data_IF_350560513730
#
_entry.id   IF_350560513730
#
_cell.length_a   1.000
_cell.length_b   1.000
_cell.length_c   1.000
_cell.angle_alpha   90.00
_cell.angle_beta   90.00
_cell.angle_gamma   90.00
#
_symmetry.space_group_name_H-M   'P 1'
#
loop_
_entity.id
_entity.type
_entity.pdbx_description
1 polymer ?
#
# COMPACT_ATOMS: atom_id res chain seq x y z
N UNK A 1 -11.74 11.57 -20.84
CA UNK A 1 -11.82 11.61 -19.12
C UNK A 1 -12.04 10.66 -18.75
N UNK A 2 -11.02 10.15 -17.36
CA UNK A 2 -11.26 9.17 -16.29
C UNK A 2 -12.38 9.08 -15.86
N UNK A 3 -13.32 8.20 -15.34
CA UNK A 3 -14.60 8.77 -15.06
C UNK A 3 -14.19 8.13 -13.19
N UNK A 4 -14.33 8.72 -12.37
CA UNK A 4 -13.75 8.71 -10.85
C UNK A 4 -14.97 9.20 -9.66
N UNK A 5 -14.38 8.63 -8.69
CA UNK A 5 -15.28 8.87 -7.26
C UNK A 5 -14.57 9.80 -6.13
N UNK A 6 -14.47 10.42 -5.61
CA UNK A 6 -13.80 10.79 -4.78
C UNK A 6 -14.75 11.04 -3.41
N UNK A 7 -14.12 10.85 -1.89
CA UNK A 7 -14.54 10.97 -0.84
C UNK A 7 -14.31 12.36 -0.36
N UNK A 8 -15.70 12.73 0.22
CA UNK A 8 -15.66 14.17 0.34
C UNK A 8 -14.27 14.31 1.95
N UNK A 9 -14.22 15.70 2.06
CA UNK A 9 -12.81 16.09 2.68
C UNK A 9 -13.71 15.86 4.59
N UNK A 10 -14.76 16.28 3.97
CA UNK A 10 -15.86 15.97 5.75
C UNK A 10 -14.67 14.44 6.77
N UNK A 11 -15.25 13.92 5.70
CA UNK A 11 -14.74 12.26 6.37
C UNK A 11 -13.22 12.38 7.13
N UNK A 12 -12.02 12.83 6.54
CA UNK A 12 -11.02 13.05 6.89
C UNK A 12 -10.84 14.04 8.64
N UNK A 13 -12.09 14.52 8.35
CA UNK A 13 -11.60 15.98 9.71
C UNK A 13 -11.73 15.07 10.91
N UNK A 14 -11.38 15.54 12.02
CA UNK A 14 -10.89 14.89 13.13
C UNK A 14 -10.35 13.15 13.73
N UNK A 15 -9.56 12.87 12.48
CA UNK A 15 -8.96 11.23 12.25
C UNK A 15 -7.90 11.97 13.41
N UNK A 16 -8.05 10.35 14.77
CA UNK A 16 -7.21 10.22 15.72
C UNK A 16 -5.55 10.56 15.10
N UNK A 17 -4.85 11.14 15.87
CA UNK A 17 -3.51 11.15 15.67
C UNK A 17 -2.82 11.73 13.99
N UNK A 18 -4.09 12.18 13.41
CA UNK A 18 -4.04 12.77 11.49
C UNK A 18 -4.30 13.73 11.40
N UNK A 19 -3.22 14.67 12.20
CA UNK A 19 -3.44 16.65 12.40
C UNK A 19 -2.69 16.94 10.69
N UNK A 20 -1.86 15.96 10.09
CA UNK A 20 -1.27 16.59 9.02
C UNK A 20 -2.17 17.42 7.70
N UNK A 21 -1.38 18.35 6.97
CA UNK A 21 -2.11 18.99 5.79
C UNK A 21 -2.31 18.11 4.45
N UNK A 22 -3.35 18.06 3.51
CA UNK A 22 -3.39 17.44 2.53
C UNK A 22 -2.72 18.01 1.35
N UNK A 23 -1.59 17.44 0.28
CA UNK A 23 -1.77 18.00 -0.65
C UNK A 23 -1.48 16.92 -1.61
N UNK A 24 -1.41 17.40 -2.97
CA UNK A 24 -1.92 16.52 -4.14
C UNK A 24 -1.00 17.50 -5.97
N UNK A 25 -0.94 15.81 -5.59
CA UNK A 25 -0.33 15.61 -7.17
C UNK A 25 -0.94 15.17 -7.98
N UNK A 26 -1.17 16.30 -9.44
CA UNK A 26 -2.32 15.94 -10.91
C UNK A 26 -1.05 15.41 -11.55
N UNK A 27 -1.65 13.83 -12.34
CA UNK A 27 -1.37 13.37 -12.83
C UNK A 27 -2.65 13.00 -13.71
N UNK A 28 -2.20 13.17 -15.14
CA UNK A 28 -3.59 13.60 -16.34
C UNK A 28 -4.69 14.76 -15.38
N UNK A 29 -5.97 13.81 -15.17
CA UNK A 29 -7.07 14.30 -15.29
C UNK A 29 -7.39 13.92 -13.42
N UNK A 30 -6.46 13.33 -12.82
CA UNK A 30 -6.46 12.85 -11.51
C UNK A 30 -5.62 13.36 -10.99
N UNK A 31 -6.33 13.25 -9.61
CA UNK A 31 -5.53 13.82 -8.00
C UNK A 31 -4.82 12.81 -7.15
N UNK A 32 -3.57 12.69 -7.26
CA UNK A 32 -3.36 11.64 -5.92
C UNK A 32 -2.75 12.41 -4.71
N UNK A 33 -2.91 12.08 -3.66
CA UNK A 33 -2.97 12.82 -2.02
C UNK A 33 -1.91 12.46 -1.97
N UNK A 34 -0.98 13.47 -1.06
CA UNK A 34 0.32 12.76 -0.67
C UNK A 34 0.32 13.27 0.73
N UNK A 35 1.05 12.94 1.69
CA UNK A 35 1.62 14.31 3.05
C UNK A 35 2.88 14.54 2.54
N UNK A 36 3.41 15.52 3.12
CA UNK A 36 4.75 16.26 2.99
C UNK A 36 5.13 16.77 4.40
N UNK A 37 6.03 16.19 5.37
CA UNK A 37 5.77 16.62 6.52
C UNK A 37 7.86 16.89 6.64
N UNK A 38 7.87 17.81 7.83
CA UNK A 38 9.20 18.08 8.16
C UNK A 38 9.98 19.05 7.51
N UNK A 39 11.75 19.18 7.55
CA UNK A 39 12.20 20.02 6.74
C UNK A 39 12.26 20.03 5.17
N UNK A 40 12.05 20.85 4.77
CA UNK A 40 12.46 20.54 3.27
C UNK A 40 13.51 20.17 2.40
N UNK A 41 14.46 20.59 2.71
CA UNK A 41 16.17 20.17 2.37
C UNK A 41 16.56 18.94 3.56
N UNK A 42 15.88 18.45 4.04
CA UNK A 42 16.03 17.20 5.19
C UNK A 42 16.19 16.04 4.08
N UNK A 43 16.79 14.63 4.45
CA UNK A 43 16.79 13.51 3.42
C UNK A 43 15.13 12.76 3.63
N UNK A 44 15.08 12.60 2.55
CA UNK A 44 13.54 11.93 2.23
C UNK A 44 13.20 10.49 2.58
N UNK A 45 12.05 10.73 3.45
CA UNK A 45 11.91 9.68 4.16
C UNK A 45 10.43 9.24 2.58
N UNK A 46 10.44 8.30 1.89
CA UNK A 46 9.18 7.83 1.04
C UNK A 46 8.68 6.73 1.73
N UNK A 47 7.73 6.82 2.45
CA UNK A 47 6.04 6.06 2.94
C UNK A 47 5.43 5.58 2.38
N UNK A 48 5.17 3.98 1.55
CA UNK A 48 4.33 3.71 1.11
C UNK A 48 3.87 2.32 1.66
N UNK A 49 2.00 2.33 1.42
CA UNK A 49 1.66 1.74 2.03
C UNK A 49 0.79 0.35 1.25
N UNK A 50 0.22 -0.16 1.50
CA UNK A 50 -0.49 -1.44 0.68
C UNK A 50 -2.25 -1.33 0.73
N UNK A 51 -2.68 -2.23 0.48
CA UNK A 51 -3.67 -2.72 0.29
C UNK A 51 -4.32 -3.35 1.88
N UNK A 52 -5.08 -2.57 2.68
CA UNK A 52 -5.87 -1.64 2.32
C UNK A 52 -5.88 -0.54 3.01
N UNK A 53 -4.88 -0.25 3.14
CA UNK A 53 -4.44 0.75 3.96
C UNK A 53 -4.24 2.04 3.35
N UNK A 54 -3.78 3.35 3.87
CA UNK A 54 -3.70 4.78 3.13
C UNK A 54 -2.87 4.92 4.08
N UNK A 55 -2.15 6.64 3.74
CA UNK A 55 -1.08 7.47 4.63
C UNK A 55 -1.14 7.25 5.89
N UNK A 56 -2.51 7.34 6.85
CA UNK A 56 -2.66 7.11 7.92
C UNK A 56 -2.33 6.45 8.46
N UNK A 57 -2.01 4.80 7.96
CA UNK A 57 -0.88 4.20 8.32
C UNK A 57 0.51 4.46 8.92
N UNK A 58 1.10 5.95 8.61
CA UNK A 58 2.44 6.18 8.79
C UNK A 58 2.01 7.25 9.93
N UNK A 59 0.80 7.64 10.55
CA UNK A 59 0.70 8.55 11.54
C UNK A 59 1.20 8.65 12.89
N UNK A 60 1.90 8.06 13.06
CA UNK A 60 2.49 7.47 14.74
C UNK A 60 4.04 7.66 14.06
N UNK A 61 4.70 7.25 13.07
CA UNK A 61 5.84 7.09 12.61
C UNK A 61 6.73 8.83 12.07
N UNK A 62 4.90 9.16 10.98
CA UNK A 62 5.97 10.41 10.48
C UNK A 62 6.69 11.35 12.29
N UNK A 63 5.70 11.92 12.78
CA UNK A 63 6.54 12.50 14.19
C UNK A 63 7.23 12.08 14.21
N UNK A 64 7.86 11.04 14.64
CA UNK A 64 9.15 10.22 14.97
C UNK A 64 10.24 10.85 13.67
N UNK A 65 10.24 10.72 12.67
CA UNK A 65 11.02 10.46 11.64
C UNK A 65 11.47 12.18 11.33
N UNK A 66 9.90 13.33 10.99
CA UNK A 66 10.20 14.36 11.25
C UNK A 66 10.88 15.29 12.49
N UNK A 67 11.30 14.86 13.79
CA UNK A 67 11.75 15.24 15.21
C UNK A 67 13.15 14.34 14.77
N UNK A 68 13.86 13.30 14.06
CA UNK A 68 14.58 13.02 13.75
C UNK A 68 15.33 13.91 12.74
N UNK A 69 14.66 14.74 11.67
CA UNK A 69 15.37 15.48 11.28
C UNK A 69 14.98 15.14 9.36
N UNK A 70 14.35 14.08 9.23
CA UNK A 70 13.54 13.85 7.94
C UNK A 70 12.45 14.11 7.57
N UNK A 71 12.80 14.26 6.15
CA UNK A 71 11.37 14.72 5.05
C UNK A 71 10.57 13.93 5.26
N UNK A 72 9.77 13.77 5.45
CA UNK A 72 8.16 12.05 5.20
C UNK A 72 7.60 12.72 4.17
N UNK A 73 7.53 11.98 2.99
CA UNK A 73 6.76 12.16 1.42
C UNK A 73 5.70 10.16 2.05
N UNK A 74 4.37 10.56 2.12
CA UNK A 74 3.27 9.16 1.89
C UNK A 74 2.70 9.76 1.41
N UNK A 75 2.77 9.13 -0.28
CA UNK A 75 1.57 9.23 -1.33
C UNK A 75 0.45 7.93 -0.39
N UNK A 76 -0.70 8.63 -1.15
CA UNK A 76 -1.66 7.17 -0.82
C UNK A 76 -2.29 6.99 -2.49
N UNK A 77 -1.84 5.53 -2.86
CA UNK A 77 -2.23 4.99 -4.13
C UNK A 77 -3.48 5.73 -5.07
N UNK A 78 -3.64 5.55 -5.99
CA UNK A 78 -5.11 5.80 -6.96
C UNK A 78 -5.72 4.82 -6.12
N UNK A 79 -7.40 5.20 -5.96
CA UNK A 79 -8.47 4.38 -5.50
C UNK A 79 -7.97 4.28 -3.80
N UNK A 80 -7.15 4.50 -3.04
CA UNK A 80 -6.91 4.33 -1.50
C UNK A 80 -6.90 5.72 -0.79
N UNK A 81 -7.01 6.31 0.24
CA UNK A 81 -7.14 7.29 1.07
C UNK A 81 -8.01 8.57 0.46
N UNK A 82 -7.11 9.87 0.38
CA UNK A 82 -7.81 11.15 -0.43
C UNK A 82 -7.58 10.98 -1.52
N UNK A 83 -6.72 10.26 -2.40
CA UNK A 83 -6.79 9.99 -3.68
C UNK A 83 -8.20 9.67 -4.32
N UNK A 84 -7.74 10.10 -5.71
CA UNK A 84 -9.29 9.96 -6.92
C UNK A 84 -9.05 8.32 -7.06
N UNK A 85 -10.22 7.91 -7.27
CA UNK A 85 -11.14 6.57 -7.43
C UNK A 85 -11.46 6.51 -8.60
N UNK A 86 -10.86 5.69 -9.45
CA UNK A 86 -11.40 5.73 -11.21
C UNK A 86 -12.56 4.56 -10.80
N UNK A 87 -13.54 4.49 -11.37
CA UNK A 87 -14.80 3.41 -10.87
C UNK A 87 -14.07 2.53 -12.06
N UNK A 88 -13.41 2.32 -13.35
CA UNK A 88 -13.66 1.29 -13.92
C UNK A 88 -12.20 0.23 -13.09
N UNK A 89 -12.67 -0.64 -12.69
CA UNK A 89 -11.46 -1.96 -12.36
C UNK A 89 -10.40 -2.43 -13.10
N UNK A 90 -10.30 -2.19 -14.08
CA UNK A 90 -9.66 -2.39 -15.13
C UNK A 90 -8.19 -1.15 -15.16
N UNK A 91 -8.83 -0.03 -14.88
CA UNK A 91 -7.74 0.92 -14.93
C UNK A 91 -6.43 0.96 -13.83
N UNK A 92 -6.99 -0.12 -12.84
CA UNK A 92 -5.89 -0.31 -11.62
C UNK A 92 -4.90 -1.26 -12.27
N UNK A 93 -3.86 -0.94 -12.50
CA UNK A 93 -2.75 -2.27 -12.26
C UNK A 93 -1.37 -1.79 -12.00
N UNK A 94 -0.35 -2.63 -11.73
CA UNK A 94 0.57 -1.93 -10.86
C UNK A 94 1.17 -1.06 -11.98
N UNK A 95 1.81 -1.72 -12.93
CA UNK A 95 2.35 -0.64 -14.26
C UNK A 95 2.20 1.18 -13.90
N UNK A 96 0.57 1.14 -14.15
CA UNK A 96 0.02 2.44 -13.83
C UNK A 96 0.37 2.90 -12.39
N UNK A 97 0.11 2.38 -11.04
CA UNK A 97 0.95 2.48 -10.00
C UNK A 97 2.44 3.44 -9.93
N UNK A 98 3.09 2.27 -10.41
CA UNK A 98 4.08 2.47 -11.03
C UNK A 98 4.48 3.76 -11.48
N UNK A 99 3.90 4.10 -12.39
CA UNK A 99 3.91 5.44 -13.50
C UNK A 99 3.55 6.64 -12.76
N UNK A 100 2.47 6.95 -12.39
CA UNK A 100 1.96 8.01 -11.04
C UNK A 100 3.07 7.99 -10.18
N UNK A 101 3.22 7.39 -9.45
CA UNK A 101 4.50 7.55 -8.05
C UNK A 101 5.63 7.90 -9.28
N UNK A 102 6.35 7.40 -9.92
CA UNK A 102 7.45 8.35 -10.98
C UNK A 102 6.98 9.29 -10.95
N UNK A 103 5.68 10.42 -11.45
CA UNK A 103 5.59 11.29 -11.79
C UNK A 103 5.69 11.99 -10.23
N UNK A 104 5.48 11.56 -9.48
CA UNK A 104 5.17 12.38 -8.28
C UNK A 104 6.76 12.85 -7.44
N UNK A 105 7.63 11.51 -7.67
CA UNK A 105 9.11 11.55 -7.06
C UNK A 105 9.84 12.99 -8.31
N UNK A 106 9.84 12.41 -9.49
CA UNK A 106 10.38 13.86 -10.57
C UNK A 106 9.95 15.07 -10.13
N UNK A 107 8.56 15.36 -10.09
CA UNK A 107 7.92 16.57 -9.85
C UNK A 107 8.72 17.14 -8.62
N UNK A 108 8.61 16.26 -7.22
CA UNK A 108 9.29 16.97 -5.91
C UNK A 108 10.87 17.00 -6.07
N UNK A 109 11.33 17.07 -7.33
CA UNK A 109 12.70 16.41 -7.39
C UNK A 109 13.14 15.53 -6.69
N UNK A 110 12.43 14.45 -5.96
CA UNK A 110 12.77 13.58 -4.58
C UNK A 110 14.32 13.07 -5.01
N UNK A 111 15.35 13.64 -4.00
CA UNK A 111 16.65 12.74 -3.89
C UNK A 111 17.07 12.23 -2.93
N UNK A 112 17.97 11.61 -2.60
CA UNK A 112 18.90 10.74 -1.53
C UNK A 112 17.44 9.91 -0.56
N UNK A 113 16.70 9.49 -1.07
CA UNK A 113 14.99 8.77 -0.75
C UNK A 113 15.94 7.44 0.13
N UNK A 114 15.40 7.39 1.36
CA UNK A 114 15.13 6.10 2.27
C UNK A 114 13.39 5.38 1.81
N UNK A 115 13.60 4.43 0.39
CA UNK A 115 12.44 3.69 0.79
C UNK A 115 11.78 2.72 1.74
N UNK A 116 10.43 3.33 2.67
CA UNK A 116 10.02 2.54 2.73
C UNK A 116 8.64 2.23 2.52
N UNK A 117 8.75 0.52 3.00
CA UNK A 117 7.38 0.12 1.71
C UNK A 117 6.86 -0.65 2.31
N UNK A 118 5.70 -1.09 2.53
CA UNK A 118 4.70 -2.11 2.69
C UNK A 118 3.53 -2.69 2.14
N UNK A 119 3.58 -4.14 2.20
CA UNK A 119 2.53 -4.58 1.18
C UNK A 119 2.80 -4.01 -0.55
N UNK A 120 1.75 -3.84 -0.82
CA UNK A 120 1.91 -3.35 -2.59
C UNK A 120 2.56 -2.32 -2.41
N UNK A 121 3.05 -1.46 -1.58
CA UNK A 121 4.06 -0.33 -1.45
C UNK A 121 5.64 -1.17 -2.11
N UNK A 122 5.39 -2.07 -1.55
CA UNK A 122 6.48 -3.01 -2.30
C UNK A 122 6.85 -3.08 -4.02
N UNK A 123 5.70 -3.82 -4.72
CA UNK A 123 6.39 -3.73 -6.29
C UNK A 123 6.43 -2.24 -6.67
N UNK A 124 5.25 -1.46 -6.22
CA UNK A 124 5.03 0.08 -6.53
C UNK A 124 6.41 1.17 -6.24
N UNK A 125 7.17 0.62 -5.28
CA UNK A 125 8.34 1.58 -4.64
C UNK A 125 9.47 1.28 -4.94
N UNK A 126 9.72 -0.64 -4.95
CA UNK A 126 11.02 -1.10 -5.22
C UNK A 126 10.99 -1.42 -6.54
N UNK A 127 10.11 -0.96 -7.54
CA UNK A 127 10.19 -0.50 -8.92
C UNK A 127 11.12 1.22 -9.15
N UNK A 128 10.63 1.93 -8.68
CA UNK A 128 11.47 3.04 -8.50
C UNK A 128 13.23 3.23 -7.92
N UNK A 129 13.32 2.20 -7.17
CA UNK A 129 14.88 2.38 -6.50
C UNK A 129 15.52 1.35 -7.54
N UNK A 130 14.87 0.21 -8.21
CA UNK A 130 15.36 -0.51 -9.58
C UNK A 130 15.51 0.63 -10.82
N UNK A 131 14.64 1.19 -11.39
CA UNK A 131 14.63 1.98 -12.24
C UNK A 131 15.10 3.45 -12.24
N UNK A 132 15.13 3.63 -11.49
CA UNK A 132 16.33 5.02 -10.65
C UNK A 132 17.19 5.02 -9.76
N UNK A 133 18.13 4.08 -9.51
CA UNK A 133 18.61 3.65 -8.32
C UNK A 133 19.56 4.75 -8.20
N UNK A 134 19.99 6.04 -8.65
CA UNK A 134 20.94 7.66 -8.22
C UNK A 134 19.93 8.42 -7.21
N UNK A 135 18.80 8.15 -7.28
CA UNK A 135 17.79 8.93 -6.33
C UNK A 135 17.72 8.41 -4.93
N UNK A 136 18.18 6.71 -4.97
CA UNK A 136 17.91 6.26 -3.80
C UNK A 136 19.05 5.97 -2.71
N UNK A 137 19.24 6.41 -1.03
CA UNK A 137 20.02 6.19 -0.36
C UNK A 137 20.11 4.49 -0.11
N UNK A 138 18.58 4.12 0.69
CA UNK A 138 18.60 2.75 1.32
C UNK A 138 16.91 2.26 0.99
N UNK A 139 16.74 0.82 1.34
CA UNK A 139 15.76 0.34 1.69
C UNK A 139 14.97 -0.26 3.20
N UNK A 140 14.19 -0.10 3.24
CA UNK A 140 13.11 -0.41 4.58
C UNK A 140 12.06 -1.64 3.66
N UNK A 141 12.42 -2.70 4.41
CA UNK A 141 11.29 -3.42 2.97
C UNK A 141 10.08 -4.27 4.32
N UNK A 142 9.16 -3.62 4.60
CA UNK A 142 8.34 -4.50 5.52
C UNK A 142 7.25 -5.45 5.11
N UNK A 143 7.39 -6.38 5.07
CA UNK A 143 5.92 -7.39 5.01
C UNK A 143 5.77 -6.98 3.46
N UNK A 144 6.80 -6.99 2.27
CA UNK A 144 6.65 -6.89 1.10
C UNK A 144 7.25 -7.90 0.23
N UNK A 145 6.89 -7.82 -0.79
CA UNK A 145 7.46 -8.37 -2.46
C UNK A 145 7.73 -8.08 -3.39
N UNK A 146 8.74 -8.53 -4.42
CA UNK A 146 8.68 -9.09 -5.69
C UNK A 146 8.46 -10.02 -6.26
N UNK A 147 7.32 -10.23 -7.22
CA UNK A 147 7.61 -11.66 -8.04
C UNK A 147 9.35 -11.54 -8.58
N UNK A 148 8.93 -13.24 -8.44
CA UNK A 148 10.17 -13.93 -9.39
C UNK A 148 9.95 -14.91 -9.45
N UNK A 149 10.75 -15.72 -10.63
CA UNK A 149 10.24 -17.08 -11.32
C UNK A 149 10.81 -18.23 -10.49
N UNK A 150 9.25 -19.16 -10.26
CA UNK A 150 9.88 -20.26 -9.02
C UNK A 150 9.34 -20.12 -7.79
N UNK A 151 8.84 -18.61 -7.43
CA UNK A 151 8.59 -18.05 -6.13
C UNK A 151 7.30 -19.26 -5.90
N UNK A 152 7.36 -19.50 -5.29
CA UNK A 152 5.60 -20.63 -4.54
C UNK A 152 5.28 -19.90 -4.20
N UNK A 153 4.18 -18.75 -3.88
CA UNK A 153 3.04 -18.07 -2.94
C UNK A 153 2.25 -19.11 -2.02
N UNK A 154 2.41 -18.62 -0.58
CA UNK A 154 1.75 -19.52 0.14
C UNK A 154 0.78 -19.39 -0.13
N UNK A 155 -0.29 -20.91 0.64
CA UNK A 155 -1.07 -21.35 0.60
C UNK A 155 -2.35 -20.29 1.02
N UNK A 156 -1.95 -19.57 2.05
CA UNK A 156 -2.71 -17.92 2.84
C UNK A 156 -3.00 -17.24 1.31
N UNK A 157 -2.09 -16.90 0.92
CA UNK A 157 -1.91 -16.06 -0.29
C UNK A 157 -2.63 -16.43 -1.53
N UNK A 158 -2.93 -17.89 -2.06
CA UNK A 158 -3.82 -18.31 -3.11
C UNK A 158 -4.95 -18.12 -2.46
N UNK A 159 -5.13 -18.33 -1.24
CA UNK A 159 -6.60 -18.78 -0.74
C UNK A 159 -6.73 -16.73 -0.65
N UNK A 160 -6.38 -16.12 -0.45
CA UNK A 160 -6.78 -14.71 -0.26
C UNK A 160 -6.81 -14.47 -1.72
N UNK A 161 -5.76 -14.37 -2.59
CA UNK A 161 -6.12 -13.98 -4.10
C UNK A 161 -7.61 -14.87 -4.86
N UNK A 162 -7.89 -16.23 -4.38
CA UNK A 162 -8.77 -16.45 -5.06
C UNK A 162 -10.40 -16.19 -4.33
N UNK A 163 -10.31 -15.80 -3.33
CA UNK A 163 -11.47 -14.68 -2.87
C UNK A 163 -11.79 -13.73 -3.20
N UNK A 164 -11.23 -13.23 -4.05
CA UNK A 164 -11.18 -12.10 -4.89
C UNK A 164 -11.91 -12.54 -6.21
N UNK A 165 -11.76 -13.08 -6.41
CA UNK A 165 -11.82 -13.87 -7.91
C UNK A 165 -13.51 -14.52 -8.44
N UNK A 166 -14.46 -14.16 -9.69
CA UNK A 166 -15.53 -14.47 -9.03
C UNK A 166 -16.20 -15.87 -8.92
N UNK A 167 -17.22 -15.50 -8.19
CA UNK A 167 -17.75 -16.48 -7.29
C UNK A 167 -16.85 -16.89 -5.74
N UNK A 168 -15.87 -15.66 -5.72
CA UNK A 168 -15.27 -16.24 -4.42
C UNK A 168 -15.53 -15.46 -2.84
N UNK A 169 -15.12 -15.59 -2.14
CA UNK A 169 -16.02 -14.56 -0.70
C UNK A 169 -16.29 -13.81 -0.71
N UNK A 170 -15.19 -12.71 -1.13
CA UNK A 170 -15.11 -11.40 -1.06
C UNK A 170 -15.21 -10.55 -2.99
N UNK A 171 -15.85 -11.16 -3.57
CA UNK A 171 -16.14 -11.04 -5.06
C UNK A 171 -17.42 -9.93 -4.94
N UNK A 172 -18.53 -10.23 -4.17
CA UNK A 172 -19.08 -9.56 -4.43
C UNK A 172 -19.99 -9.42 -2.56
N UNK A 173 -18.94 -8.81 -2.07
CA UNK A 173 -19.15 -7.92 -0.65
C UNK A 173 -18.14 -6.76 -0.70
N UNK A 174 -18.77 -5.45 -0.36
CA UNK A 174 -17.90 -4.82 0.43
C UNK A 174 -17.34 -4.95 1.44
N UNK A 175 -15.84 -5.50 1.71
CA UNK A 175 -15.69 -5.74 2.64
C UNK A 175 -15.41 -4.46 3.67
N UNK A 176 -15.83 -3.87 5.30
CA UNK A 176 -15.99 -3.38 6.21
C UNK A 176 -13.90 -3.43 6.20
N UNK A 177 -13.27 -2.10 5.67
CA UNK A 177 -11.83 -2.42 5.11
C UNK A 177 -11.35 -1.88 7.07
N UNK A 178 -12.18 -1.27 7.65
CA UNK A 178 -11.77 -0.97 9.06
C UNK A 178 -11.78 -2.29 10.05
N UNK A 179 -12.93 -3.08 9.78
CA UNK A 179 -12.73 -4.34 10.54
C UNK A 179 -11.43 -5.49 9.78
N UNK A 180 -11.21 -5.38 8.30
CA UNK A 180 -10.26 -6.33 8.16
C UNK A 180 -8.86 -5.62 8.46
N UNK A 181 -8.49 -4.30 8.64
CA UNK A 181 -7.79 -3.67 9.26
C UNK A 181 -7.36 -4.35 10.44
N UNK A 182 -8.44 -3.92 11.76
CA UNK A 182 -9.01 -4.36 12.69
C UNK A 182 -8.63 -5.48 13.26
N UNK A 183 -8.53 -6.64 12.46
CA UNK A 183 -8.43 -8.34 12.32
C UNK A 183 -6.77 -8.44 12.12
N UNK A 184 -6.58 -7.38 11.15
CA UNK A 184 -4.82 -8.12 10.83
C UNK A 184 -4.21 -6.73 11.67
N UNK A 185 -4.35 -6.42 12.69
CA UNK A 185 -3.63 -5.78 13.15
C UNK A 185 -3.23 -6.55 15.57
N UNK A 186 -2.64 -7.73 14.88
CA UNK A 186 -2.66 -8.75 15.70
C UNK A 186 -3.22 -9.46 17.20
N UNK A 187 -4.51 -9.10 16.85
CA UNK A 187 -6.28 -9.25 17.50
C UNK A 187 -6.12 -10.47 17.90
N UNK A 188 -5.62 -11.17 16.60
CA UNK A 188 -6.44 -12.71 16.19
C UNK A 188 -5.18 -13.91 16.48
N UNK A 189 -5.56 -15.15 16.85
CA UNK A 189 -4.40 -16.40 17.35
C UNK A 189 -3.89 -16.08 15.96
N UNK A 190 -2.27 -16.90 16.18
CA UNK A 190 -1.65 -17.14 15.15
C UNK A 190 -2.77 -18.27 14.00
N UNK A 191 -2.27 -17.66 12.50
CA UNK A 191 -3.34 -18.94 12.01
C UNK A 191 -4.85 -18.57 12.10
N UNK A 192 -5.04 -17.79 12.54
CA UNK A 192 -6.64 -17.78 12.56
C UNK A 192 -6.83 -16.24 11.71
N UNK A 193 -5.87 -15.54 11.28
CA UNK A 193 -6.33 -14.39 10.47
C UNK A 193 -7.22 -14.76 8.97
N UNK A 194 -7.14 -15.47 8.48
CA UNK A 194 -7.63 -15.94 7.30
C UNK A 194 -9.01 -16.23 7.79
N UNK A 195 -9.39 -17.29 8.22
CA UNK A 195 -10.36 -17.20 9.20
C UNK A 195 -11.68 -16.48 9.10
N UNK A 196 -10.68 -15.47 10.35
CA UNK A 196 -11.67 -14.26 10.43
C UNK A 196 -12.10 -13.60 9.54
N UNK A 197 -11.39 -13.18 8.42
CA UNK A 197 -11.96 -12.87 6.71
C UNK A 197 -12.87 -13.36 6.40
N UNK A 198 -12.91 -15.08 6.59
CA UNK A 198 -14.20 -15.65 5.65
C UNK A 198 -15.49 -15.68 6.78
N UNK A 199 -15.19 -15.75 7.90
CA UNK A 199 -16.48 -15.34 8.60
C UNK A 199 -16.74 -14.38 9.35
N UNK A 200 -16.43 -13.27 8.48
CA UNK A 200 -17.08 -12.00 8.85
C UNK A 200 -17.03 -11.99 10.55
N UNK A 201 -16.30 -11.88 11.45
CA UNK A 201 -15.61 -11.15 12.31
C UNK A 201 -16.30 -10.21 12.61
N UNK A 202 -16.86 -10.37 14.01
CA UNK A 202 -17.65 -8.90 14.74
C UNK A 202 -16.41 -8.07 15.23
N UNK A 203 -16.22 -7.11 15.16
CA UNK A 203 -15.56 -5.93 14.98
C UNK A 203 -16.04 -5.41 17.04
N UNK A 204 -16.97 -6.01 17.49
CA UNK A 204 -16.75 -5.97 19.05
C UNK A 204 -16.28 -6.76 19.82
N UNK A 205 -15.82 -8.02 18.88
CA UNK A 205 -15.20 -9.01 19.63
C UNK A 205 -13.43 -8.81 20.26
N UNK A 206 -13.30 -7.59 18.83
CA UNK A 206 -11.30 -8.03 18.85
C UNK A 206 -11.33 -6.57 20.05
N UNK A 207 -11.61 -5.77 20.49
CA UNK A 207 -11.55 -4.88 21.21
C UNK A 207 -10.49 -3.67 20.76
N UNK A 208 -9.98 -3.55 19.34
CA UNK A 208 -9.83 -2.56 19.23
C UNK A 208 -10.27 -1.37 18.76
N UNK A 209 -9.16 -0.02 18.88
CA UNK A 209 -9.31 1.38 19.30
C UNK A 209 -10.50 1.63 18.54
N UNK A 210 -11.57 2.33 18.55
CA UNK A 210 -12.61 2.74 17.46
C UNK A 210 -12.12 3.89 16.73
N UNK A 211 -10.91 4.35 16.97
CA UNK A 211 -9.81 5.62 16.77
C UNK A 211 -9.02 4.72 15.09
N UNK A 212 -8.67 3.44 15.28
CA UNK A 212 -8.22 2.96 14.21
C UNK A 212 -9.29 2.40 12.93
N UNK A 213 -10.44 2.28 13.65
CA UNK A 213 -11.26 1.54 12.60
C UNK A 213 -12.11 2.76 11.82
N UNK A 214 -11.90 3.92 12.63
CA UNK A 214 -12.52 5.42 12.31
C UNK A 214 -11.39 6.18 10.94
N UNK A 215 -10.57 5.99 10.91
CA UNK A 215 -8.65 6.46 10.41
C UNK A 215 -8.87 5.35 9.15
N UNK A 216 -8.65 4.05 9.13
CA UNK A 216 -8.87 3.15 8.37
C UNK A 216 -10.40 3.41 7.38
N UNK A 217 -11.42 3.22 7.42
CA UNK A 217 -12.78 3.31 7.25
C UNK A 217 -13.00 4.96 5.98
N UNK A 218 -12.39 5.83 6.68
CA UNK A 218 -13.19 6.94 6.41
C UNK A 218 -12.70 7.38 4.84
N UNK A 219 -11.67 6.70 4.15
CA UNK A 219 -12.01 6.96 2.79
C UNK A 219 -13.04 6.06 1.92
N UNK A 220 -13.63 5.53 2.39
CA UNK A 220 -14.65 4.67 2.10
C UNK A 220 -16.19 4.78 2.23
N UNK A 221 -16.28 6.27 3.12
CA UNK A 221 -17.60 6.52 3.77
C UNK A 221 -18.43 7.49 2.81
N UNK A 222 -19.38 6.76 2.75
CA UNK A 222 -20.59 7.44 1.94
C UNK A 222 -20.14 7.33 0.37
N UNK A 223 -19.16 6.43 -0.45
CA UNK A 223 -18.59 5.81 -2.12
C UNK A 223 -20.12 5.05 -2.50
N UNK A 224 -20.69 5.37 -3.41
CA UNK A 224 -20.92 4.12 -4.37
C UNK A 224 -19.74 2.74 -4.47
N UNK A 225 -20.67 2.00 -4.76
CA UNK A 225 -19.68 0.09 -5.40
C UNK A 225 -18.32 0.49 -6.41
N UNK A 226 -18.50 1.48 -7.01
CA UNK A 226 -17.24 1.50 -8.13
C UNK A 226 -16.17 2.27 -6.69
N UNK A 227 -16.61 2.77 -5.92
CA UNK A 227 -15.19 3.53 -5.24
C UNK A 227 -14.48 2.66 -4.45
N UNK A 228 -14.75 1.61 -4.76
CA UNK A 228 -13.90 0.08 -3.96
C UNK A 228 -13.17 -0.68 -5.26
N UNK A 229 -12.94 -0.24 -6.30
CA UNK A 229 -12.40 -0.98 -7.04
C UNK A 229 -10.96 -1.22 -7.09
N UNK A 230 -10.30 -0.02 -7.23
CA UNK A 230 -9.05 0.15 -6.47
C UNK A 230 -8.67 -0.97 -5.47
N UNK A 231 -9.56 -0.94 -4.49
CA UNK A 231 -9.20 -1.98 -3.40
C UNK A 231 -9.03 -3.74 -3.66
N UNK A 232 -10.34 -3.50 -4.27
CA UNK A 232 -10.34 -5.01 -4.70
C UNK A 232 -9.37 -5.46 -6.14
N UNK A 233 -8.68 -4.64 -6.65
CA UNK A 233 -8.02 -4.75 -7.51
C UNK A 233 -6.67 -5.19 -7.32
N UNK A 234 -6.11 -4.62 -6.20
CA UNK A 234 -4.71 -5.06 -5.58
C UNK A 234 -4.86 -6.47 -5.34
N UNK A 235 -5.14 -7.81 -5.05
CA UNK A 235 -5.70 -9.28 -4.50
C UNK A 235 -6.05 -9.56 -6.10
N UNK A 236 -6.44 -9.02 -6.87
CA UNK A 236 -6.56 -9.64 -8.40
C UNK A 236 -5.20 -9.47 -8.64
N UNK A 237 -4.04 -8.53 -8.52
CA UNK A 237 -3.47 -8.25 -9.32
C UNK A 237 -2.02 -9.27 -8.49
N UNK A 238 -2.27 -9.97 -7.81
CA UNK A 238 -0.94 -10.89 -7.36
C UNK A 238 -1.01 -12.05 -8.49
N UNK A 239 0.30 -12.52 -9.18
CA UNK A 239 0.22 -13.23 -10.20
C UNK A 239 0.19 -14.47 -9.77
N UNK A 240 -0.69 -15.32 -9.03
CA UNK A 240 -0.74 -16.48 -8.92
C UNK A 240 -0.89 -17.14 -10.45
N UNK A 241 -0.42 -18.46 -10.45
CA UNK A 241 -0.59 -19.32 -11.52
C UNK A 241 -1.10 -18.88 -12.93
N UNK A 242 0.21 -17.81 -13.34
CA UNK A 242 0.54 -17.19 -14.33
C UNK A 242 -0.63 -15.71 -14.74
N UNK A 243 -1.08 -15.69 -13.88
CA UNK A 243 -2.22 -14.07 -14.04
C UNK A 243 -1.49 -12.92 -14.31
N UNK A 244 -1.78 -12.41 -15.58
CA UNK A 244 -0.84 -11.13 -16.24
C UNK A 244 -1.04 -9.46 -15.68
N UNK A 245 -1.52 -9.84 -14.57
CA UNK A 245 -2.10 -8.28 -14.47
C UNK A 245 -1.50 -7.71 -13.48
N UNK A 246 -0.39 -8.09 -12.53
CA UNK A 246 0.13 -8.18 -11.22
C UNK A 246 1.67 -7.61 -12.00
N UNK A 247 1.93 -7.47 -13.24
CA UNK A 247 3.38 -7.24 -13.84
C UNK A 247 4.37 -8.22 -13.51
N UNK A 248 4.08 -9.39 -13.45
CA UNK A 248 5.23 -10.28 -13.30
C UNK A 248 6.89 -10.04 -13.58
N UNK A 249 6.38 -9.95 -15.22
CA UNK A 249 7.69 -9.74 -15.75
C UNK A 249 8.72 -8.52 -15.51
N UNK A 250 7.95 -7.24 -15.29
CA UNK A 250 8.27 -6.12 -14.44
C UNK A 250 8.85 -6.54 -12.88
N UNK A 251 8.26 -6.23 -12.18
CA UNK A 251 8.91 -7.21 -10.75
C UNK A 251 10.16 -8.05 -11.17
N UNK A 252 9.95 -9.05 -11.64
CA UNK A 252 11.44 -10.18 -12.19
C UNK A 252 12.65 -9.57 -12.55
N UNK A 253 12.37 -8.39 -13.26
CA UNK A 253 13.00 -7.36 -13.82
C UNK A 253 13.75 -6.85 -12.69
N UNK A 254 12.79 -5.84 -11.80
CA UNK A 254 12.84 -5.08 -10.87
C UNK A 254 13.99 -5.86 -10.01
N UNK A 255 13.51 -6.98 -9.32
CA UNK A 255 14.09 -8.19 -8.72
C UNK A 255 15.76 -8.50 -8.78
N UNK A 256 15.84 -8.80 -10.09
CA UNK A 256 17.56 -9.12 -10.41
C UNK A 256 18.18 -7.84 -10.55
N UNK A 257 17.74 -6.95 -10.46
CA UNK A 257 18.35 -5.18 -10.64
C UNK A 257 18.91 -5.21 -9.67
N UNK A 258 17.84 -5.35 -8.15
CA UNK A 258 17.97 -4.89 -6.66
C UNK A 258 18.99 -5.56 -5.67
N UNK A 259 19.23 -7.40 -6.48
CA UNK A 259 20.23 -8.02 -6.16
C UNK A 259 21.65 -7.88 -5.91
N UNK A 260 21.90 -6.63 -6.82
CA UNK A 260 23.20 -5.86 -7.13
C UNK A 260 22.95 -4.46 -5.72
N UNK A 261 22.04 -4.26 -5.15
CA UNK A 261 21.71 -3.08 -4.36
C UNK A 261 23.08 -2.54 -3.19
N UNK A 262 23.57 -3.69 -2.65
CA UNK A 262 24.11 -3.54 -1.53
C UNK A 262 25.75 -3.62 -2.12
N UNK A 263 26.09 -3.96 -3.17
CA UNK A 263 27.13 -3.71 -4.35
C UNK A 263 27.67 -2.58 -5.17
N UNK A 264 26.20 -1.31 -5.05
CA UNK A 264 26.55 0.10 -4.92
C UNK A 264 26.41 0.98 -3.82
N UNK A 265 26.90 0.43 -2.82
CA UNK A 265 27.06 0.56 -1.83
C UNK A 265 25.49 1.24 -0.34
N UNK A 266 24.92 0.46 -1.05
CA UNK A 266 23.58 1.06 -0.74
C UNK A 266 22.48 0.11 0.59
N UNK A 267 22.21 0.72 1.56
CA UNK A 267 21.76 -0.03 2.41
C UNK A 267 20.38 -0.82 2.01
N UNK A 268 19.61 -2.07 2.74
CA UNK A 268 18.87 -2.94 2.93
C UNK A 268 18.45 -3.48 4.22
N UNK A 269 17.47 -2.57 4.70
CA UNK A 269 16.65 -3.31 6.04
C UNK A 269 15.41 -3.88 5.52
N UNK A 270 15.37 -5.33 6.47
CA UNK A 270 14.41 -5.73 6.39
C UNK A 270 13.48 -6.28 7.92
N UNK A 271 12.39 -5.52 7.73
CA UNK A 271 11.65 -5.29 8.79
C UNK A 271 10.44 -6.12 8.77
N UNK A 272 10.27 -7.35 9.42
CA UNK A 272 9.22 -8.75 9.41
C UNK A 272 8.55 -9.00 10.39
N UNK A 273 7.49 -9.38 10.34
CA UNK A 273 6.89 -10.14 11.45
C UNK A 273 7.19 -11.49 11.46
N UNK A 274 7.54 -12.24 12.58
CA UNK A 274 8.07 -13.35 12.65
C UNK A 274 6.46 -14.72 12.05
N UNK A 275 6.07 -14.35 12.29
CA UNK A 275 4.60 -15.16 12.28
C UNK A 275 3.26 -14.80 11.31
N UNK A 276 3.74 -14.09 10.53
CA UNK A 276 3.03 -13.78 9.31
C UNK A 276 3.09 -14.97 8.64
N UNK A 277 1.45 -15.18 7.84
CA UNK A 277 1.20 -15.93 6.86
C UNK A 277 1.76 -15.98 6.19
N UNK A 278 1.07 -14.43 5.90
CA UNK A 278 0.96 -14.12 4.34
C UNK A 278 2.27 -13.10 3.72
N UNK A 279 3.43 -13.13 4.33
CA UNK A 279 4.42 -12.82 3.84
C UNK A 279 5.63 -13.52 5.21
N UNK A 280 5.43 -14.81 4.36
CA UNK A 280 6.65 -15.67 4.76
C UNK A 280 7.94 -15.26 5.02
N UNK A 281 8.84 -16.08 6.05
CA UNK A 281 10.56 -15.87 5.63
C UNK A 281 11.00 -16.45 4.19
N UNK A 282 10.22 -17.43 3.54
CA UNK A 282 10.39 -17.79 2.08
C UNK A 282 10.31 -16.63 1.27
N UNK A 283 10.11 -15.30 1.08
CA UNK A 283 9.83 -14.35 0.37
C UNK A 283 10.85 -13.15 -0.07
#
# INVERSE_FOLDING_TARGET
MTQFVRTADEHFSNLPNFGFAPNYHTWQDLRMHYLDEGPKDGPVMLLLHGMPTWSFLYRDVIPVLVEAGYRCIAPDHMGFGRSDKPTDIHWYTIARHTEILTSLIVELDLQNITLVCQDWGGPTGLAQAATMPERFSDLAIMSAWLHRPAYAYSDCIKRWNSGWHEGGTFARQTPDIGLLLVLSAGLMEPGSFMSAFIDGADPQRTGVAADMYAGFSAPYQGLPDEGFNGYRRFPLSIPVDNYHNGNAAAQTLHYRTLLNWSSMGKGCHFIWGCTDDVFTEAW
#
